data_IF_687181377541
#
_entry.id   IF_687181377541
#
_cell.length_a   1.000
_cell.length_b   1.000
_cell.length_c   1.000
_cell.angle_alpha   90.00
_cell.angle_beta   90.00
_cell.angle_gamma   90.00
#
_symmetry.space_group_name_H-M   'P 1'
#
loop_
_entity.id
_entity.type
_entity.pdbx_description
1 polymer ?
#
# COMPACT_ATOMS: atom_id res chain seq x y z
N UNK A 1 8.76 -9.64 -4.03
CA UNK A 1 7.56 -10.81 -4.13
C UNK A 1 7.51 -10.84 -1.92
N UNK A 2 6.25 -11.32 -1.96
CA UNK A 2 6.31 -11.15 -0.28
C UNK A 2 7.04 -12.39 0.45
N UNK A 3 7.32 -12.21 1.60
CA UNK A 3 8.13 -13.35 2.28
C UNK A 3 7.33 -13.25 3.73
N UNK A 4 7.19 -14.26 4.25
CA UNK A 4 6.12 -14.92 5.66
C UNK A 4 6.88 -15.44 6.58
N UNK A 5 7.44 -15.65 7.13
CA UNK A 5 8.27 -16.02 8.35
C UNK A 5 7.54 -17.43 8.66
N UNK A 6 8.24 -18.18 9.07
CA UNK A 6 7.90 -19.73 9.64
C UNK A 6 6.56 -19.49 10.80
N UNK A 7 7.19 -18.87 11.80
CA UNK A 7 6.28 -18.29 12.98
C UNK A 7 5.07 -17.54 13.19
N UNK A 8 5.53 -16.77 11.53
CA UNK A 8 4.28 -16.21 10.80
C UNK A 8 3.02 -16.87 10.67
N UNK A 9 3.47 -17.73 9.38
CA UNK A 9 2.21 -18.54 9.05
C UNK A 9 1.95 -19.55 10.04
N UNK A 10 2.38 -20.11 10.78
CA UNK A 10 2.26 -20.52 12.23
C UNK A 10 1.05 -20.14 12.56
N UNK A 11 1.54 -18.67 13.32
CA UNK A 11 0.54 -17.61 13.95
C UNK A 11 -0.76 -17.20 13.17
N UNK A 12 -0.55 -17.23 11.82
CA UNK A 12 -1.69 -16.83 11.06
C UNK A 12 -2.79 -18.08 10.93
N UNK A 13 -2.19 -19.68 10.36
CA UNK A 13 -2.94 -20.75 10.76
C UNK A 13 -3.49 -20.86 11.94
N UNK A 14 -3.38 -20.80 12.99
CA UNK A 14 -3.83 -20.84 14.54
C UNK A 14 -4.90 -19.78 14.27
N UNK A 15 -4.67 -18.31 14.19
CA UNK A 15 -5.84 -17.71 13.64
C UNK A 15 -7.11 -18.18 12.73
N UNK A 16 -6.56 -18.66 11.47
CA UNK A 16 -7.48 -18.94 10.70
C UNK A 16 -8.38 -20.24 10.86
N UNK A 17 -7.94 -20.71 11.93
CA UNK A 17 -8.59 -22.19 12.78
C UNK A 17 -9.86 -22.01 13.12
N UNK A 18 -10.09 -20.57 14.02
CA UNK A 18 -11.58 -20.08 14.30
C UNK A 18 -12.24 -19.65 13.34
N UNK A 19 -11.55 -19.10 11.84
CA UNK A 19 -12.72 -18.83 10.81
C UNK A 19 -12.87 -19.72 10.09
N UNK A 20 -14.15 -19.51 9.59
CA UNK A 20 -14.98 -20.25 8.19
C UNK A 20 -13.69 -20.82 7.38
N UNK A 21 -14.10 -22.01 6.85
CA UNK A 21 -13.31 -23.20 5.97
C UNK A 21 -13.28 -21.95 4.54
N UNK A 22 -12.37 -21.94 3.89
CA UNK A 22 -11.81 -21.38 2.96
C UNK A 22 -11.49 -19.62 2.99
N UNK A 23 -11.51 -19.28 4.67
CA UNK A 23 -10.62 -17.76 5.19
C UNK A 23 -9.09 -18.12 4.53
N UNK A 24 -8.74 -16.84 3.92
CA UNK A 24 -7.29 -16.99 3.95
C UNK A 24 -6.93 -15.44 4.43
N UNK A 25 -5.62 -14.93 4.22
CA UNK A 25 -5.12 -13.69 4.80
C UNK A 25 -5.14 -12.75 3.31
N UNK A 26 -5.60 -11.92 3.61
CA UNK A 26 -5.23 -10.65 2.84
C UNK A 26 -4.44 -9.78 3.18
N UNK A 27 -3.35 -9.49 2.52
CA UNK A 27 -2.38 -8.23 2.25
C UNK A 27 -2.42 -7.52 1.86
N UNK A 28 -2.55 -6.44 2.23
CA UNK A 28 -2.91 -4.87 1.20
C UNK A 28 -2.01 -3.90 1.87
N UNK A 29 -1.61 -2.79 0.93
CA UNK A 29 -1.61 -1.56 1.08
C UNK A 29 -2.58 -0.72 1.39
N UNK A 30 -2.96 0.83 2.62
CA UNK A 30 -3.47 1.66 2.10
C UNK A 30 -3.12 2.73 1.46
N UNK A 31 -3.72 3.52 0.63
CA UNK A 31 -3.30 4.33 -0.30
C UNK A 31 -1.66 4.71 -0.74
N UNK A 32 -1.36 3.49 -1.11
CA UNK A 32 -0.22 3.20 -2.43
C UNK A 32 0.33 3.98 -3.10
N UNK A 33 1.57 4.22 -2.62
CA UNK A 33 2.58 5.14 -3.68
C UNK A 33 2.24 6.63 -2.73
N UNK A 34 1.75 6.72 -1.63
CA UNK A 34 1.97 7.98 -0.95
C UNK A 34 2.65 8.21 0.26
N UNK A 35 2.81 8.90 1.01
CA UNK A 35 3.43 9.26 1.96
C UNK A 35 3.18 8.43 3.41
N UNK A 36 1.66 8.40 3.66
CA UNK A 36 0.73 7.93 4.49
C UNK A 36 0.41 6.18 3.88
N UNK A 37 0.86 5.57 3.23
CA UNK A 37 1.14 4.29 2.74
C UNK A 37 0.84 3.66 4.06
N UNK A 38 0.14 2.93 3.93
CA UNK A 38 0.21 2.10 5.04
C UNK A 38 -0.08 0.17 4.97
N UNK A 39 0.61 -0.62 5.60
CA UNK A 39 0.57 -1.71 4.93
C UNK A 39 -0.66 -2.37 6.48
N UNK A 40 -1.80 -3.49 5.86
CA UNK A 40 -1.87 -4.30 7.18
C UNK A 40 -2.55 -5.84 6.25
N UNK A 41 -2.65 -6.34 7.04
CA UNK A 41 -3.48 -7.68 6.96
C UNK A 41 -4.67 -8.02 7.85
N UNK A 42 -5.88 -8.39 7.03
CA UNK A 42 -6.90 -8.81 7.40
C UNK A 42 -7.41 -10.39 6.72
N UNK A 43 -8.50 -11.02 7.41
CA UNK A 43 -9.05 -11.85 7.12
C UNK A 43 -10.01 -11.72 5.47
N UNK A 44 -9.63 -12.57 4.40
CA UNK A 44 -10.35 -12.92 3.21
C UNK A 44 -11.10 -14.24 3.11
N UNK A 45 -12.61 -14.14 3.68
CA UNK A 45 -13.81 -15.31 3.36
C UNK A 45 -13.80 -15.36 1.72
N UNK A 46 -14.11 -16.73 1.28
CA UNK A 46 -14.15 -16.41 -0.24
C UNK A 46 -14.94 -15.92 -0.64
N UNK A 47 -16.36 -15.05 -0.47
CA UNK A 47 -17.09 -13.89 -0.97
C UNK A 47 -16.14 -12.82 -1.01
N UNK A 48 -14.97 -12.14 -0.20
CA UNK A 48 -14.48 -11.34 -0.23
C UNK A 48 -13.36 -11.20 -1.07
N UNK A 49 -13.03 -12.35 -1.56
CA UNK A 49 -11.55 -12.32 -3.17
C UNK A 49 -12.24 -12.28 -4.47
N UNK A 50 -11.55 -11.27 -4.57
CA UNK A 50 -11.33 -10.35 -5.70
C UNK A 50 -10.76 -11.89 -6.75
N UNK A 51 -11.66 -11.18 -8.41
CA UNK A 51 -11.00 -11.87 -9.52
C UNK A 51 -9.35 -12.04 -10.00
N UNK A 52 -8.95 -10.73 -9.17
CA UNK A 52 -8.43 -10.02 -10.32
C UNK A 52 -6.92 -9.83 -8.88
N UNK A 53 -7.49 -10.70 -7.49
CA UNK A 53 -6.42 -10.57 -6.44
C UNK A 53 -5.23 -12.20 -6.55
N UNK A 54 -4.15 -11.47 -6.97
CA UNK A 54 -3.20 -12.89 -6.92
C UNK A 54 -3.01 -13.36 -5.63
N UNK A 55 -3.25 -14.86 -5.64
CA UNK A 55 -3.25 -15.82 -4.66
C UNK A 55 -1.14 -16.23 -4.31
N UNK A 56 -0.88 -15.91 -3.35
CA UNK A 56 0.32 -16.56 -3.23
C UNK A 56 0.32 -17.71 -1.89
N UNK A 57 0.30 -19.25 -2.07
CA UNK A 57 0.80 -19.95 -1.32
C UNK A 57 1.74 -20.08 -0.33
N UNK A 58 1.38 -20.63 0.87
CA UNK A 58 2.05 -20.21 2.05
C UNK A 58 1.94 -21.85 2.97
N UNK A 59 2.08 -22.05 3.98
CA UNK A 59 2.04 -23.58 4.38
C UNK A 59 0.95 -23.35 5.54
N UNK A 60 -0.16 -23.68 4.54
CA UNK A 60 -1.43 -23.85 5.31
C UNK A 60 -2.45 -23.02 5.57
N UNK A 61 -1.80 -21.97 4.44
CA UNK A 61 -3.04 -20.80 4.24
C UNK A 61 -2.57 -20.21 2.70
N UNK A 62 -3.65 -19.49 2.17
CA UNK A 62 -3.15 -18.81 0.69
C UNK A 62 -3.30 -17.63 1.42
N UNK A 63 -2.18 -16.05 0.99
CA UNK A 63 -1.98 -14.87 0.84
C UNK A 63 -2.99 -14.47 -0.33
N UNK A 64 -4.05 -13.72 -0.22
CA UNK A 64 -4.71 -12.84 -1.30
C UNK A 64 -3.99 -11.58 -1.43
N UNK A 65 -3.81 -10.65 -2.18
CA UNK A 65 -3.20 -9.42 -2.12
C UNK A 65 -3.93 -8.91 -3.59
N UNK A 66 -4.60 -7.88 -4.10
CA UNK A 66 -4.83 -6.81 -4.73
C UNK A 66 -4.31 -6.82 -5.95
N UNK A 67 -4.62 -6.51 -6.74
CA UNK A 67 -3.34 -6.41 -7.71
C UNK A 67 -2.97 -4.63 -7.91
N UNK A 68 -3.82 -3.58 -6.91
CA UNK A 68 -3.08 -2.55 -7.08
C UNK A 68 -2.19 -1.96 -5.82
N UNK A 69 -2.00 -2.78 -4.75
CA UNK A 69 -1.20 -3.33 -3.56
C UNK A 69 0.06 -3.79 -4.32
N UNK A 70 -0.19 -5.20 -5.30
CA UNK A 70 0.99 -6.00 -5.29
C UNK A 70 2.66 -5.47 -5.79
N UNK A 71 2.61 -4.81 -6.60
CA UNK A 71 3.39 -3.66 -6.87
C UNK A 71 4.30 -2.81 -5.15
N UNK A 72 3.59 -2.66 -4.41
CA UNK A 72 3.73 -1.73 -3.40
C UNK A 72 4.61 -2.53 -1.93
N UNK A 73 3.89 -4.21 -2.37
CA UNK A 73 4.20 -5.11 -1.55
C UNK A 73 5.59 -6.04 -2.11
N UNK A 74 6.49 -5.64 -3.24
CA UNK A 74 7.87 -5.95 -3.85
C UNK A 74 8.62 -5.83 -2.28
N UNK A 75 9.19 -7.10 -2.03
CA UNK A 75 10.29 -7.06 -0.85
C UNK A 75 9.52 -6.64 0.34
N UNK A 76 8.14 -6.85 1.04
CA UNK A 76 7.71 -6.86 1.98
C UNK A 76 8.07 -8.26 2.73
N UNK A 77 7.67 -8.36 3.84
CA UNK A 77 7.95 -9.37 4.86
C UNK A 77 7.22 -8.94 6.09
N UNK A 78 6.12 -10.38 6.57
CA UNK A 78 5.68 -10.61 7.43
C UNK A 78 5.98 -11.28 8.76
N UNK A 79 6.64 -10.72 10.05
CA UNK A 79 7.27 -11.97 11.07
C UNK A 79 6.45 -11.82 12.01
N UNK A 80 6.69 -13.22 13.01
CA UNK A 80 5.57 -12.96 14.40
C UNK A 80 7.01 -12.93 15.34
N UNK A 81 7.26 -12.09 15.68
CA UNK A 81 7.93 -12.53 17.39
C UNK A 81 7.62 -12.51 18.94
N UNK A 82 7.49 -13.21 19.13
CA UNK A 82 7.12 -13.38 20.62
C UNK A 82 8.44 -13.60 21.82
N UNK A 83 8.07 -12.29 22.89
CA UNK A 83 8.94 -12.63 23.93
C UNK A 83 8.36 -12.50 25.03
N UNK A 84 9.05 -11.83 26.24
CA UNK A 84 8.68 -12.01 27.70
C UNK A 84 7.56 -10.81 27.70
N UNK A 85 7.42 -9.95 27.00
CA UNK A 85 6.58 -8.63 27.26
C UNK A 85 5.34 -8.67 26.40
N UNK A 86 4.93 -9.60 25.56
CA UNK A 86 4.06 -10.29 24.61
C UNK A 86 4.52 -10.43 23.37
N UNK A 87 3.18 -10.61 22.39
CA UNK A 87 3.92 -11.34 20.71
C UNK A 87 3.14 -9.93 20.21
N UNK A 88 4.11 -9.92 19.15
CA UNK A 88 3.89 -8.54 17.86
C UNK A 88 3.91 -9.33 16.57
N UNK A 89 3.09 -8.90 15.83
CA UNK A 89 2.79 -9.01 14.35
C UNK A 89 4.09 -7.88 13.68
N UNK A 90 4.61 -8.29 12.91
CA UNK A 90 6.20 -7.52 12.00
C UNK A 90 5.63 -7.45 10.82
N UNK A 91 4.85 -6.46 10.09
CA UNK A 91 4.62 -6.30 8.69
C UNK A 91 5.90 -5.35 8.09
N UNK A 92 6.37 -5.23 7.43
CA UNK A 92 7.51 -4.31 6.97
C UNK A 92 7.39 -4.52 5.31
N UNK A 93 7.02 -3.32 4.45
CA UNK A 93 7.18 -3.09 3.08
C UNK A 93 7.71 -1.70 2.77
N UNK A 94 9.24 -1.93 2.26
CA UNK A 94 9.86 -1.17 1.63
C UNK A 94 9.73 -0.25 0.74
N UNK A 95 9.09 -0.80 -0.10
CA UNK A 95 8.39 -0.06 -1.24
C UNK A 95 7.06 0.61 -1.02
N UNK A 96 6.24 0.08 0.10
CA UNK A 96 4.81 0.60 0.10
C UNK A 96 4.78 2.18 0.21
N UNK A 97 5.90 2.95 0.90
CA UNK A 97 5.77 4.10 0.35
C UNK A 97 6.54 4.92 -0.80
N UNK A 98 6.08 6.15 -1.31
CA UNK A 98 6.40 6.80 -2.63
C UNK A 98 7.93 6.55 -1.46
N UNK A 99 9.16 6.79 -2.71
CA UNK A 99 10.46 6.68 -1.90
C UNK A 99 11.06 8.07 -2.03
N UNK A 100 10.93 8.79 -0.45
CA UNK A 100 11.44 10.11 0.04
C UNK A 100 12.44 10.44 -0.98
N UNK A 101 12.07 11.21 -1.69
CA UNK A 101 13.04 12.34 -2.53
C UNK A 101 14.32 12.66 -1.61
N UNK A 102 15.80 12.37 -2.10
CA UNK A 102 16.39 12.86 -1.32
C UNK A 102 16.46 14.72 -0.96
N UNK A 103 17.03 14.98 -0.12
CA UNK A 103 17.21 16.19 0.38
C UNK A 103 18.03 17.07 -0.67
N UNK A 104 18.73 16.16 -1.40
CA UNK A 104 19.55 16.80 -2.71
C UNK A 104 18.84 16.42 -4.14
N UNK A 105 17.90 15.93 -3.89
CA UNK A 105 17.35 15.30 -5.25
C UNK A 105 17.05 16.85 -6.37
N UNK A 106 16.81 16.90 -7.52
CA UNK A 106 16.64 18.14 -7.89
C UNK A 106 14.92 18.58 -7.62
N UNK A 107 15.06 19.85 -7.53
CA UNK A 107 13.48 20.54 -7.03
C UNK A 107 12.28 20.23 -7.68
N UNK A 108 12.63 19.95 -9.04
CA UNK A 108 11.50 19.55 -10.09
C UNK A 108 10.86 17.83 -9.16
N UNK A 109 11.82 17.01 -8.81
CA UNK A 109 11.30 15.66 -7.78
C UNK A 109 10.85 15.96 -6.85
N UNK A 110 11.46 16.84 -6.22
CA UNK A 110 10.86 17.14 -4.70
C UNK A 110 9.54 18.04 -4.84
N UNK A 111 9.27 18.59 -5.75
CA UNK A 111 7.56 19.07 -5.75
C UNK A 111 6.74 18.31 -6.18
N UNK A 112 7.20 17.39 -7.26
CA UNK A 112 6.56 15.86 -7.22
C UNK A 112 6.49 14.95 -6.76
N UNK A 113 7.16 15.08 -5.49
CA UNK A 113 6.85 14.28 -4.70
C UNK A 113 5.85 14.67 -4.01
N UNK A 114 5.75 16.22 -3.33
CA UNK A 114 4.68 16.43 -2.78
C UNK A 114 3.56 16.17 -3.04
N UNK A 115 3.32 16.66 -4.81
CA UNK A 115 2.01 16.98 -5.65
C UNK A 115 1.61 15.59 -5.32
N UNK A 116 2.32 14.41 -5.56
CA UNK A 116 1.62 12.90 -5.37
C UNK A 116 1.80 12.42 -4.02
N UNK A 117 2.43 12.14 -3.27
CA UNK A 117 2.02 11.93 -2.03
C UNK A 117 1.22 12.98 -0.79
N UNK A 118 1.43 14.16 -1.30
CA UNK A 118 0.30 15.02 -0.19
C UNK A 118 -1.13 15.44 -1.01
N UNK A 119 -0.91 16.26 -2.02
CA UNK A 119 -1.80 16.94 -2.42
C UNK A 119 -2.81 16.11 -3.72
N UNK A 120 -2.12 15.39 -4.25
CA UNK A 120 -3.17 14.32 -5.07
C UNK A 120 -4.41 13.42 -4.52
N UNK A 121 -3.83 12.97 -3.20
CA UNK A 121 -4.70 12.19 -2.78
C UNK A 121 -5.77 12.92 -2.34
N UNK A 122 -5.75 14.14 -1.76
CA UNK A 122 -6.71 14.67 -0.98
C UNK A 122 -7.92 15.17 -2.68
N UNK A 123 -6.62 15.59 -3.69
CA UNK A 123 -7.84 16.34 -4.75
C UNK A 123 -8.66 15.19 -5.37
N UNK A 124 -7.83 13.56 -4.97
CA UNK A 124 -8.88 12.47 -5.79
C UNK A 124 -9.98 11.96 -4.88
N UNK A 125 -10.10 12.47 -3.48
CA UNK A 125 -11.46 12.44 -2.92
C UNK A 125 -12.54 13.07 -3.71
N UNK A 126 -11.85 14.20 -4.58
CA UNK A 126 -13.22 15.15 -5.44
C UNK A 126 -12.69 14.75 -6.63
N UNK A 127 -12.45 13.58 -7.16
CA UNK A 127 -12.09 13.41 -8.65
C UNK A 127 -11.34 14.81 -9.61
N UNK A 128 -10.66 15.05 -8.37
CA UNK A 128 -9.53 16.01 -8.98
C UNK A 128 -7.89 15.38 -8.99
N UNK A 129 -6.95 16.26 -10.07
CA UNK A 129 -5.69 15.65 -9.68
C UNK A 129 -4.88 17.09 -9.94
N UNK A 130 -3.62 17.07 -9.96
CA UNK A 130 -2.67 18.18 -10.37
C UNK A 130 -1.57 17.57 -10.65
N UNK A 131 -0.80 18.41 -11.54
CA UNK A 131 0.60 18.13 -11.91
C UNK A 131 1.61 19.19 -12.57
N UNK A 132 2.90 19.36 -11.86
CA UNK A 132 3.48 20.06 -12.42
C UNK A 132 3.92 20.22 -13.92
N UNK A 133 3.89 21.32 -14.68
CA UNK A 133 4.10 21.74 -16.04
C UNK A 133 5.66 21.94 -15.85
N UNK A 134 5.91 23.30 -15.68
CA UNK A 134 7.22 23.05 -15.30
C UNK A 134 7.50 24.04 -14.15
N UNK A 135 9.07 24.53 -13.53
CA UNK A 135 9.48 25.49 -13.16
C UNK A 135 10.58 26.60 -14.08
N UNK A 136 9.86 27.41 -13.95
CA UNK A 136 10.23 28.56 -14.99
C UNK A 136 11.34 29.47 -14.18
N UNK A 137 12.54 29.80 -14.54
CA UNK A 137 14.02 30.27 -14.35
C UNK A 137 13.89 31.42 -12.98
N UNK A 138 12.23 31.56 -13.20
CA UNK A 138 12.45 32.76 -11.86
C UNK A 138 11.84 31.88 -11.01
N UNK A 139 11.69 30.95 -10.64
CA UNK A 139 11.43 29.76 -9.47
C UNK A 139 10.26 29.89 -9.36
N UNK A 140 9.22 30.08 -10.16
CA UNK A 140 7.78 29.63 -10.84
C UNK A 140 7.18 28.55 -10.77
N UNK A 141 6.52 27.58 -10.15
CA UNK A 141 6.14 26.66 -10.23
C UNK A 141 4.54 26.78 -11.42
N UNK A 142 4.86 26.56 -12.69
CA UNK A 142 3.37 26.15 -13.19
C UNK A 142 2.79 24.87 -13.14
N UNK A 143 1.51 24.94 -12.51
CA UNK A 143 0.65 23.54 -12.28
C UNK A 143 -0.61 23.39 -12.89
N UNK A 144 -0.66 22.23 -13.48
CA UNK A 144 -2.32 22.13 -14.35
C UNK A 144 -2.99 21.20 -13.04
N UNK A 145 -4.44 21.62 -13.25
CA UNK A 145 -5.29 20.70 -12.47
C UNK A 145 -6.03 20.24 -13.55
N UNK A 146 -6.68 19.20 -13.06
CA UNK A 146 -7.01 17.97 -13.76
C UNK A 146 -8.17 17.21 -13.32
N UNK A 147 -8.84 16.37 -13.58
CA UNK A 147 -10.07 16.03 -13.24
C UNK A 147 -11.48 15.97 -13.49
N UNK A 148 -12.77 15.54 -12.52
CA UNK A 148 -13.85 15.62 -13.63
C UNK A 148 -14.94 16.45 -12.72
N UNK A 149 -15.21 17.07 -13.31
CA UNK A 149 -16.29 18.11 -13.02
C UNK A 149 -17.23 17.66 -13.02
N UNK A 150 -17.68 16.97 -12.31
CA UNK A 150 -19.28 16.50 -11.66
C UNK A 150 -20.14 17.28 -12.07
N UNK A 151 -20.70 17.55 -13.28
CA UNK A 151 -21.24 18.70 -13.01
C UNK A 151 -22.44 18.75 -12.43
N UNK A 152 -22.73 19.98 -11.45
CA UNK A 152 -23.76 20.04 -10.91
C UNK A 152 -24.96 20.37 -11.71
N UNK A 153 -25.78 19.08 -11.89
CA UNK A 153 -27.56 19.37 -12.06
C UNK A 153 -28.14 19.66 -10.66
#
# INVERSE_FOLDING_TARGET
>A
MITITDTAQAHFVKLLADQPEGTHIRVFVISPGTAQAECGVSYCPPDAAEADDVELPFNGFSAMVDEKSAPFLDDASIDFVTDQLGSQLTLKAPNAKMRKVSGDAPLVERIEYVIQSEINPQLASHGGNIMLVEITDAGVAVLQFGGGCNGCS
#
